data_IF_625993022087
#
_entry.id   IF_625993022087
#
_cell.length_a   1.000
_cell.length_b   1.000
_cell.length_c   1.000
_cell.angle_alpha   90.00
_cell.angle_beta   90.00
_cell.angle_gamma   90.00
#
_symmetry.space_group_name_H-M   'P 1'
#
loop_
_entity.id
_entity.type
_entity.pdbx_description
1 polymer ?
#
# COMPACT_ATOMS: atom_id res chain seq x y z
N UNK A 1 -2.67 4.33 -16.76
CA UNK A 1 -1.64 3.07 -16.32
C UNK A 1 -2.23 1.62 -16.52
N UNK A 2 -2.68 1.42 -15.24
CA UNK A 2 -3.39 0.20 -14.62
C UNK A 2 -3.96 -0.53 -15.97
N UNK A 3 -5.00 0.51 -16.93
CA UNK A 3 -5.71 0.37 -18.16
C UNK A 3 -5.29 -0.79 -19.20
N UNK A 4 -3.57 -0.39 -19.10
CA UNK A 4 -2.90 -0.69 -20.20
C UNK A 4 -2.45 -2.01 -19.89
N UNK A 5 -1.97 -2.51 -18.40
CA UNK A 5 -1.88 -3.12 -17.90
C UNK A 5 -2.32 -4.37 -17.99
N UNK A 6 -3.95 -4.19 -17.41
CA UNK A 6 -4.72 -5.25 -17.99
C UNK A 6 -5.34 -5.21 -19.28
N UNK A 7 -5.04 -4.44 -20.31
CA UNK A 7 -5.02 -4.96 -21.84
C UNK A 7 -4.16 -6.04 -22.11
N UNK A 8 -3.01 -6.20 -21.76
CA UNK A 8 -1.79 -7.15 -21.94
C UNK A 8 -2.14 -7.88 -21.43
N UNK A 9 -2.77 -8.42 -20.13
CA UNK A 9 -3.15 -9.49 -19.23
C UNK A 9 -4.17 -10.37 -19.88
N UNK A 10 -5.48 -9.05 -20.41
CA UNK A 10 -6.26 -10.28 -21.51
C UNK A 10 -5.85 -10.73 -22.42
N UNK A 11 -5.53 -10.22 -23.33
CA UNK A 11 -4.77 -10.32 -24.54
C UNK A 11 -3.60 -11.63 -24.83
N UNK A 12 -2.87 -11.45 -23.40
CA UNK A 12 -2.43 -12.96 -22.72
C UNK A 12 -3.16 -14.12 -22.15
N UNK A 13 -4.27 -14.07 -22.04
CA UNK A 13 -5.52 -14.68 -21.87
C UNK A 13 -5.24 -15.26 -19.87
N UNK A 14 -4.49 -14.10 -19.47
CA UNK A 14 -4.65 -14.19 -17.87
C UNK A 14 -5.95 -13.18 -17.27
N UNK A 15 -6.33 -13.39 -16.20
CA UNK A 15 -7.03 -13.10 -15.14
C UNK A 15 -6.55 -12.52 -14.50
N UNK A 16 -6.74 -10.74 -14.33
CA UNK A 16 -5.66 -9.93 -13.48
C UNK A 16 -6.25 -10.26 -12.17
N UNK A 17 -6.73 -11.15 -11.56
CA UNK A 17 -7.15 -12.05 -10.21
C UNK A 17 -6.00 -12.35 -9.87
N UNK A 18 -4.99 -13.28 -10.78
CA UNK A 18 -3.98 -14.04 -10.56
C UNK A 18 -2.66 -13.26 -10.42
N UNK A 19 -2.59 -11.69 -10.94
CA UNK A 19 -1.73 -10.71 -11.06
C UNK A 19 -1.82 -10.25 -9.58
N UNK A 20 -0.74 -10.58 -8.57
CA UNK A 20 -0.63 -9.17 -7.35
C UNK A 20 0.05 -7.84 -7.62
N UNK A 21 -0.44 -6.87 -7.03
CA UNK A 21 -0.37 -5.91 -7.47
C UNK A 21 0.32 -5.30 -6.11
N UNK A 22 1.43 -5.06 -5.53
CA UNK A 22 2.23 -4.25 -4.45
C UNK A 22 2.33 -2.78 -4.66
N UNK A 23 1.85 -1.74 -3.61
CA UNK A 23 1.81 -0.63 -3.69
C UNK A 23 2.96 -0.41 -2.49
N UNK A 24 3.56 0.99 -1.93
CA UNK A 24 4.37 0.91 -1.00
C UNK A 24 3.96 2.15 -0.55
N UNK A 25 3.70 2.67 0.88
CA UNK A 25 3.40 3.74 1.44
C UNK A 25 4.56 4.06 2.37
N UNK A 26 4.96 4.53 3.06
CA UNK A 26 5.75 5.79 3.57
C UNK A 26 5.65 6.41 4.61
N UNK A 27 5.76 5.81 5.77
CA UNK A 27 5.34 6.79 7.16
C UNK A 27 6.16 8.05 7.33
N UNK A 28 7.64 8.00 6.87
CA UNK A 28 8.37 9.37 6.52
C UNK A 28 7.57 10.48 5.72
N UNK A 29 6.50 10.19 5.43
CA UNK A 29 6.04 11.10 4.07
C UNK A 29 4.60 10.61 4.43
N UNK A 30 4.45 12.13 5.47
CA UNK A 30 3.26 12.83 5.52
C UNK A 30 2.25 11.81 7.39
N UNK A 31 1.52 12.16 7.48
CA UNK A 31 0.53 11.72 8.79
C UNK A 31 -0.62 10.50 8.05
N UNK A 32 -0.40 9.70 9.41
CA UNK A 32 -1.59 8.32 9.28
C UNK A 32 -2.58 8.98 8.37
N UNK A 33 -3.06 9.63 8.14
CA UNK A 33 -4.48 10.00 7.36
C UNK A 33 -3.91 10.17 5.65
N UNK A 34 -3.01 10.36 5.99
CA UNK A 34 -2.18 10.79 4.62
C UNK A 34 -2.24 9.45 4.14
N UNK A 35 -1.51 8.32 4.90
CA UNK A 35 -1.20 7.44 4.70
C UNK A 35 -2.24 6.70 4.44
N UNK A 36 -3.40 6.47 4.87
CA UNK A 36 -4.75 6.00 4.96
C UNK A 36 -5.13 6.17 3.43
N UNK A 37 -5.22 7.76 3.21
CA UNK A 37 -5.56 7.94 1.60
C UNK A 37 -5.17 7.59 0.77
N UNK A 38 -3.59 7.37 0.87
CA UNK A 38 -2.73 6.77 -0.30
C UNK A 38 -3.00 5.66 -0.43
N UNK A 39 -3.67 4.64 0.56
CA UNK A 39 -3.60 3.47 0.50
C UNK A 39 -4.83 2.79 -0.09
N UNK A 40 -5.91 3.55 0.21
CA UNK A 40 -7.19 3.61 -0.45
C UNK A 40 -7.08 3.97 -2.54
N UNK A 41 -6.55 5.23 -2.66
CA UNK A 41 -6.22 5.44 -4.06
C UNK A 41 -5.11 4.31 -4.23
N UNK A 42 -4.55 3.44 -4.13
CA UNK A 42 -3.80 1.87 -4.66
C UNK A 42 -4.93 0.99 -4.20
N UNK A 43 -5.44 1.06 -3.63
CA UNK A 43 -6.85 0.02 -3.90
C UNK A 43 -7.37 0.49 -5.16
N UNK A 44 -7.82 2.02 -5.08
CA UNK A 44 -8.79 2.09 -6.05
C UNK A 44 -8.41 1.78 -7.74
N UNK A 45 -7.05 1.74 -7.83
CA UNK A 45 -5.78 0.97 -8.78
C UNK A 45 -6.10 -0.23 -9.14
N UNK A 46 -6.62 -0.92 -8.47
CA UNK A 46 -6.24 -2.01 -7.71
C UNK A 46 -5.28 -2.81 -7.34
N UNK A 47 -4.31 -2.31 -6.30
CA UNK A 47 -3.68 -2.82 -5.37
C UNK A 47 -3.98 -4.02 -5.03
N UNK A 48 -3.41 -5.09 -4.72
CA UNK A 48 -3.50 -6.40 -3.82
C UNK A 48 -2.87 -6.66 -2.85
N UNK A 49 -1.67 -5.72 -2.61
CA UNK A 49 -0.69 -5.80 -1.46
C UNK A 49 -0.23 -4.55 -0.79
N UNK A 50 -0.38 -4.03 0.19
CA UNK A 50 0.64 -2.88 0.65
C UNK A 50 1.96 -3.11 1.43
N UNK A 51 2.94 -2.32 0.84
CA UNK A 51 4.49 -2.73 1.83
C UNK A 51 4.20 -1.11 2.60
N UNK A 52 4.01 -1.12 4.04
CA UNK A 52 4.32 -0.26 4.87
C UNK A 52 6.17 0.09 5.01
N UNK A 53 6.44 1.12 4.69
CA UNK A 53 7.68 1.21 4.87
C UNK A 53 8.08 2.49 5.97
N UNK A 54 9.08 1.51 7.70
CA UNK A 54 9.04 2.94 8.61
C UNK A 54 10.43 3.18 8.45
N UNK A 55 11.59 3.09 6.90
CA UNK A 55 12.87 3.38 7.21
C UNK A 55 12.47 5.00 6.79
N UNK A 56 13.30 5.59 7.39
CA UNK A 56 13.77 7.37 7.03
C UNK A 56 12.72 8.08 8.25
N UNK A 57 11.56 7.05 9.15
CA UNK A 57 10.60 7.88 9.63
C UNK A 57 11.21 8.99 10.91
N UNK A 58 12.65 8.43 11.21
CA UNK A 58 13.59 9.25 12.23
C UNK A 58 12.97 8.85 13.69
N UNK A 59 12.64 7.35 13.39
CA UNK A 59 12.38 6.71 14.90
C UNK A 59 13.45 6.11 15.13
N UNK A 60 14.24 6.31 16.83
CA UNK A 60 14.78 6.16 17.69
C UNK A 60 15.12 4.51 18.56
N UNK A 61 13.75 3.72 18.39
CA UNK A 61 13.51 2.50 18.72
C UNK A 61 12.85 1.58 18.01
N UNK A 62 13.00 0.29 17.83
CA UNK A 62 12.36 -0.84 17.48
C UNK A 62 10.44 -0.48 18.01
N UNK A 63 10.62 -0.22 19.04
CA UNK A 63 9.38 0.10 19.47
C UNK A 63 8.18 1.08 18.73
N UNK A 64 8.90 1.83 18.33
CA UNK A 64 8.62 3.21 17.48
C UNK A 64 8.23 2.63 16.04
N UNK A 65 9.21 1.89 15.60
CA UNK A 65 8.68 1.10 14.19
C UNK A 65 7.61 0.66 14.33
N UNK A 66 7.18 -0.59 15.42
CA UNK A 66 6.19 -1.65 15.98
C UNK A 66 4.98 -0.42 15.79
N UNK A 67 5.10 0.61 16.61
CA UNK A 67 4.39 1.37 16.75
C UNK A 67 3.14 1.65 15.60
N UNK A 68 4.09 2.54 14.49
CA UNK A 68 3.81 3.16 14.00
C UNK A 68 3.23 2.02 12.72
N UNK A 69 3.92 0.76 12.53
CA UNK A 69 2.60 -0.52 11.91
C UNK A 69 1.84 -1.17 12.39
N UNK A 70 1.19 -1.07 13.93
CA UNK A 70 0.11 -1.23 14.44
C UNK A 70 -0.99 -0.32 13.87
N UNK A 71 -0.59 1.45 14.41
CA UNK A 71 -1.31 2.08 13.96
C UNK A 71 -1.63 2.34 12.44
N UNK A 72 -0.61 2.32 11.20
CA UNK A 72 -1.33 2.16 10.21
C UNK A 72 -2.24 0.91 9.85
N UNK A 73 -1.91 -0.48 10.52
CA UNK A 73 -2.67 -1.49 10.10
C UNK A 73 -3.93 -1.45 10.66
N UNK A 74 -4.51 -0.70 11.74
CA UNK A 74 -5.63 -0.74 12.54
C UNK A 74 -6.27 0.48 11.53
N UNK A 75 -5.65 1.33 11.22
CA UNK A 75 -6.28 2.58 10.48
C UNK A 75 -7.09 2.38 9.12
N UNK A 76 -6.24 1.27 8.35
CA UNK A 76 -6.77 0.99 7.05
C UNK A 76 -8.07 -0.14 7.26
N UNK A 77 -8.03 -1.55 8.64
CA UNK A 77 -8.76 -2.06 8.69
C UNK A 77 -10.28 -1.59 9.35
N UNK A 78 -10.21 -0.36 9.60
CA UNK A 78 -11.20 0.43 9.83
C UNK A 78 -12.56 0.60 8.78
N UNK A 79 -12.05 0.59 7.12
CA UNK A 79 -12.38 0.90 6.03
C UNK A 79 -12.78 -0.47 5.66
#
# INVERSE_FOLDING_TARGET
MMDRLFGYLQEAGRDRQTLGIEARVSVSEGDLDQQVRETEKWRSYGATHISLNTMGAHFKSLDEHLQALRRYKEAVKQQ
#
